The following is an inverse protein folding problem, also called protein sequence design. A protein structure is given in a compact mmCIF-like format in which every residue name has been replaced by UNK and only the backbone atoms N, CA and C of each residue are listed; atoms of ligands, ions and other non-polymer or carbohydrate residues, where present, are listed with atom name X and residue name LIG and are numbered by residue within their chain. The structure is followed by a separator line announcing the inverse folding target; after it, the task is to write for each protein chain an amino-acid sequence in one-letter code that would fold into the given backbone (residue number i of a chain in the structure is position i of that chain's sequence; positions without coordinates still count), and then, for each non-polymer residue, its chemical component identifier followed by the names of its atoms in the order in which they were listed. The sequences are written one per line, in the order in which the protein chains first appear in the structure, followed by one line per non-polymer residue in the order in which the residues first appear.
data_IF_351997929815
#
_entry.id   IF_351997929815
#
_cell.length_a   1.000
_cell.length_b   1.000
_cell.length_c   1.000
_cell.angle_alpha   90.00
_cell.angle_beta   90.00
_cell.angle_gamma   90.00
#
_symmetry.space_group_name_H-M   'P 1'
#
loop_
_entity.id
_entity.type
_entity.pdbx_description
1 polymer ?
#
# COMPACT_ATOMS: atom_id res chain seq x y z
N UNK A 1 -18.36 -40.72 -26.31
CA UNK A 1 -18.47 -39.22 -25.54
C UNK A 1 -18.58 -39.50 -24.04
N UNK A 2 -17.51 -38.53 -23.51
CA UNK A 2 -17.02 -37.48 -23.43
C UNK A 2 -15.45 -37.57 -22.89
N UNK A 3 -14.26 -36.51 -23.48
CA UNK A 3 -13.70 -35.96 -23.36
C UNK A 3 -12.46 -36.14 -22.21
N UNK A 4 -11.23 -36.48 -23.42
CA UNK A 4 -9.97 -35.66 -22.13
C UNK A 4 -9.87 -34.57 -21.50
N UNK A 5 -9.36 -34.41 -20.78
CA UNK A 5 -8.57 -33.34 -20.37
C UNK A 5 -7.12 -33.66 -20.11
N UNK A 6 -5.92 -32.69 -21.16
CA UNK A 6 -5.09 -32.70 -21.08
C UNK A 6 -4.82 -31.60 -20.70
N UNK A 7 -3.73 -31.13 -20.13
CA UNK A 7 -3.22 -29.15 -20.03
C UNK A 7 -3.22 -28.81 -18.59
N UNK A 8 -2.22 -29.31 -17.83
CA UNK A 8 -1.60 -28.83 -16.69
C UNK A 8 -0.45 -27.97 -17.36
N UNK A 9 -0.62 -26.70 -18.05
CA UNK A 9 0.69 -25.84 -17.87
C UNK A 9 1.13 -25.59 -16.95
N UNK A 10 2.57 -25.99 -16.72
CA UNK A 10 3.90 -25.54 -15.73
C UNK A 10 3.62 -23.85 -16.06
N UNK A 11 3.44 -23.40 -14.56
CA UNK A 11 3.55 -22.25 -14.52
C UNK A 11 5.52 -22.04 -14.23
N UNK A 12 6.26 -21.14 -15.33
CA UNK A 12 8.02 -20.68 -15.37
C UNK A 12 7.74 -20.20 -14.33
N UNK A 13 8.80 -20.57 -13.45
CA UNK A 13 9.54 -20.01 -12.21
C UNK A 13 10.07 -18.59 -12.73
N UNK A 14 10.02 -17.41 -12.56
CA UNK A 14 10.86 -16.42 -12.74
C UNK A 14 11.11 -15.60 -11.48
N UNK A 15 12.32 -15.69 -11.05
CA UNK A 15 12.81 -15.24 -9.83
C UNK A 15 13.98 -13.75 -9.88
N UNK A 16 12.68 -13.08 -9.55
CA UNK A 16 12.53 -11.46 -8.79
C UNK A 16 12.37 -11.55 -7.60
N UNK A 17 13.00 -11.16 -6.35
CA UNK A 17 12.55 -11.25 -4.95
C UNK A 17 11.48 -9.95 -4.53
N UNK A 18 10.71 -11.01 -5.28
CA UNK A 18 8.77 -10.38 -5.18
C UNK A 18 8.47 -10.28 -3.25
N UNK A 19 8.47 -9.14 -3.44
CA UNK A 19 7.79 -8.87 -1.61
C UNK A 19 6.82 -10.21 -1.43
N UNK A 20 6.71 -10.38 -0.44
CA UNK A 20 5.16 -11.55 -0.96
C UNK A 20 3.82 -10.70 -0.37
N UNK A 21 3.28 -10.27 -1.86
CA UNK A 21 2.00 -9.78 -1.91
C UNK A 21 0.95 -10.36 -0.86
N UNK A 22 1.06 -10.13 0.35
CA UNK A 22 0.02 -11.01 1.44
C UNK A 22 -1.20 -10.00 1.43
N UNK A 23 -1.81 -9.23 0.70
CA UNK A 23 -2.96 -8.81 0.37
C UNK A 23 -3.15 -8.39 -0.68
N UNK A 24 -4.72 -8.81 -1.16
CA UNK A 24 -5.26 -8.62 -2.00
C UNK A 24 -4.78 -6.68 -2.82
N UNK A 25 -4.89 -6.82 -3.87
CA UNK A 25 -4.86 -5.43 -4.70
C UNK A 25 -5.08 -5.31 -5.67
N UNK A 26 -6.73 -4.16 -5.62
CA UNK A 26 -7.56 -3.87 -7.19
C UNK A 26 -6.57 -3.42 -8.23
N UNK A 27 -7.02 -3.80 -9.04
CA UNK A 27 -6.16 -3.13 -10.15
C UNK A 27 -6.02 -2.05 -10.49
N UNK A 28 -4.68 -1.01 -10.31
CA UNK A 28 -5.00 0.28 -10.58
C UNK A 28 -5.36 0.92 -12.16
N UNK A 29 -5.81 1.97 -12.77
CA UNK A 29 -6.14 2.15 -13.61
C UNK A 29 -4.22 2.41 -14.90
N UNK A 30 -4.55 2.64 -15.93
CA UNK A 30 -3.31 2.35 -16.65
C UNK A 30 -2.71 3.82 -16.47
N UNK A 31 -1.16 3.79 -16.76
CA UNK A 31 -0.49 5.13 -16.98
C UNK A 31 -0.64 5.53 -18.02
N UNK A 32 -1.30 7.11 -18.39
CA UNK A 32 -1.31 8.11 -19.18
C UNK A 32 0.19 8.39 -19.75
N UNK A 33 0.72 8.46 -21.39
CA UNK A 33 1.36 9.17 -21.49
C UNK A 33 1.08 10.65 -21.91
N UNK A 34 2.04 11.62 -21.52
CA UNK A 34 1.76 13.05 -21.86
C UNK A 34 2.24 13.44 -22.80
N UNK A 35 1.81 13.59 -23.99
CA UNK A 35 2.48 14.55 -24.96
C UNK A 35 2.07 15.88 -25.20
N UNK A 36 3.48 16.91 -25.61
CA UNK A 36 3.47 18.29 -25.33
C UNK A 36 4.01 18.27 -26.78
N UNK A 37 2.55 18.48 -27.34
CA UNK A 37 3.14 18.58 -29.19
C UNK A 37 3.32 17.17 -29.82
N UNK A 38 4.07 16.81 -30.31
CA UNK A 38 5.18 15.56 -31.17
C UNK A 38 6.13 14.83 -29.92
N UNK A 39 6.22 16.06 -28.45
CA UNK A 39 7.67 15.42 -27.88
C UNK A 39 6.98 14.66 -26.49
N UNK A 40 7.64 13.66 -26.27
CA UNK A 40 7.58 12.89 -25.42
C UNK A 40 8.05 13.62 -23.77
N UNK A 41 6.94 14.09 -23.40
CA UNK A 41 7.10 15.37 -21.81
C UNK A 41 7.09 14.15 -20.80
N UNK A 42 6.63 13.09 -20.55
CA UNK A 42 6.81 12.16 -19.48
C UNK A 42 4.94 11.28 -19.22
N UNK A 43 5.11 11.38 -18.00
CA UNK A 43 3.84 10.64 -17.23
C UNK A 43 3.13 11.64 -16.59
N UNK A 44 1.68 11.43 -16.53
CA UNK A 44 1.10 12.21 -15.75
C UNK A 44 -0.09 11.52 -15.05
N UNK A 45 -0.43 12.16 -13.85
CA UNK A 45 -1.79 11.72 -13.23
C UNK A 45 -2.81 12.03 -13.65
N UNK A 46 -4.01 10.99 -13.60
CA UNK A 46 -5.11 11.87 -14.17
C UNK A 46 -6.38 11.51 -13.57
N UNK A 47 -6.32 10.98 -12.33
CA UNK A 47 -6.76 11.20 -11.17
C UNK A 47 -7.84 12.69 -10.64
N UNK A 48 -8.96 12.70 -10.86
CA UNK A 48 -9.73 14.15 -10.61
C UNK A 48 -9.21 14.80 -9.57
N UNK A 49 -8.99 14.11 -8.64
CA UNK A 49 -8.91 15.01 -7.09
C UNK A 49 -7.58 15.21 -7.20
N UNK A 50 -6.73 15.12 -8.22
CA UNK A 50 -4.94 14.94 -8.28
C UNK A 50 -4.53 16.46 -8.22
N UNK A 51 -4.57 16.95 -7.36
CA UNK A 51 -4.01 18.49 -7.03
C UNK A 51 -2.27 18.90 -8.13
N UNK A 52 -1.83 17.70 -8.10
CA UNK A 52 -0.18 18.36 -9.14
C UNK A 52 -0.28 17.83 -10.79
N UNK A 53 -1.58 17.97 -11.27
CA UNK A 53 -1.78 17.63 -12.73
C UNK A 53 -2.24 18.86 -12.78
N UNK A 54 -2.11 19.43 -14.26
CA UNK A 54 -0.91 18.78 -15.20
C UNK A 54 0.34 19.65 -14.72
N UNK A 55 0.38 20.17 -13.63
CA UNK A 55 1.81 20.58 -13.43
C UNK A 55 3.11 19.97 -13.27
N UNK A 56 2.56 18.80 -12.44
CA UNK A 56 3.87 17.67 -12.27
C UNK A 56 3.40 16.46 -13.03
N UNK A 57 5.16 16.42 -13.99
CA UNK A 57 4.90 15.26 -14.58
C UNK A 57 5.94 14.53 -14.08
N UNK A 58 6.11 12.58 -13.78
CA UNK A 58 7.29 11.57 -13.81
C UNK A 58 7.68 11.03 -15.13
N UNK A 59 9.21 11.17 -14.71
CA UNK A 59 10.33 10.85 -16.57
C UNK A 59 9.42 9.26 -16.54
N UNK A 60 9.11 8.44 -15.37
CA UNK A 60 9.04 6.76 -15.46
C UNK A 60 7.61 6.54 -14.79
N UNK A 61 7.25 5.47 -15.74
CA UNK A 61 5.99 5.21 -15.27
C UNK A 61 5.70 4.54 -14.25
N UNK A 62 6.67 4.00 -13.30
CA UNK A 62 6.22 3.35 -12.37
C UNK A 62 6.55 4.76 -11.48
N UNK A 63 6.82 5.98 -11.14
CA UNK A 63 6.47 6.80 -10.16
C UNK A 63 5.23 7.21 -10.15
N UNK A 64 4.57 7.78 -11.69
CA UNK A 64 3.16 7.86 -11.53
C UNK A 64 2.38 6.79 -11.01
N UNK A 65 2.78 5.69 -11.33
CA UNK A 65 2.03 4.48 -10.90
C UNK A 65 1.90 4.45 -9.05
N UNK A 66 3.31 4.51 -8.42
CA UNK A 66 3.03 4.78 -6.97
C UNK A 66 2.53 5.82 -6.17
N UNK A 67 3.01 7.31 -7.20
CA UNK A 67 2.01 8.32 -6.92
C UNK A 67 0.40 7.99 -6.53
N UNK A 68 0.01 7.41 -8.24
CA UNK A 68 -1.67 6.86 -8.24
C UNK A 68 -1.97 6.17 -7.22
N UNK A 69 -1.56 5.15 -6.57
CA UNK A 69 -1.76 4.38 -5.08
C UNK A 69 -1.75 5.25 -3.59
N UNK A 70 -1.45 6.44 -3.80
CA UNK A 70 -2.19 7.68 -2.78
C UNK A 70 -3.74 7.79 -2.95
N UNK A 71 -4.09 8.14 -3.98
CA UNK A 71 -5.37 8.24 -4.29
C UNK A 71 -6.78 6.79 -4.40
N UNK A 72 -5.81 5.70 -5.28
CA UNK A 72 -7.19 4.54 -5.79
C UNK A 72 -6.51 3.73 -3.98
N UNK A 73 -5.57 3.71 -3.49
CA UNK A 73 -5.23 2.99 -2.42
C UNK A 73 -5.57 1.34 -2.82
N UNK A 74 -4.84 0.91 -3.29
CA UNK A 74 -5.07 -0.57 -4.22
C UNK A 74 -5.33 -1.68 -3.30
N UNK A 75 -4.61 -1.66 -2.24
CA UNK A 75 -4.57 -3.14 -1.44
C UNK A 75 -5.69 -2.99 -0.48
N UNK A 76 -6.57 -4.18 -0.12
CA UNK A 76 -7.41 -4.16 0.16
C UNK A 76 -7.63 -5.18 1.46
N UNK A 77 -8.41 -4.55 2.94
CA UNK A 77 -8.24 -5.41 3.84
C UNK A 77 -9.26 -6.09 3.62
N UNK A 78 -8.72 -7.74 4.24
CA UNK A 78 -10.32 -8.94 3.96
C UNK A 78 -11.39 -9.03 4.83
N UNK A 79 -11.03 -8.03 5.90
CA UNK A 79 -12.29 -8.21 7.11
C UNK A 79 -12.61 -6.78 7.41
N UNK A 80 -12.58 -5.84 6.52
CA UNK A 80 -12.85 -4.37 6.89
C UNK A 80 -12.80 -3.80 5.79
N UNK A 81 -13.54 -2.50 5.52
CA UNK A 81 -13.55 -1.90 4.49
C UNK A 81 -12.52 -1.06 4.31
N UNK A 82 -10.87 -0.80 5.30
CA UNK A 82 -10.09 -0.11 5.22
C UNK A 82 -9.36 -0.51 3.83
N UNK A 83 -8.64 0.42 3.00
CA UNK A 83 -7.87 0.46 1.72
C UNK A 83 -6.61 1.36 2.13
N UNK A 84 -5.59 0.80 1.58
CA UNK A 84 -4.01 1.16 1.64
C UNK A 84 -3.35 1.56 0.40
N UNK A 85 -2.61 2.51 0.61
CA UNK A 85 -1.74 2.66 -0.64
C UNK A 85 -0.69 1.09 -0.64
N UNK A 86 0.07 0.64 0.01
CA UNK A 86 1.15 0.11 -0.17
C UNK A 86 0.95 -1.15 0.95
N UNK A 87 1.28 -2.70 0.28
CA UNK A 87 1.42 -3.90 1.10
C UNK A 87 1.87 -3.78 2.59
N UNK A 88 2.78 -3.18 2.77
CA UNK A 88 3.71 -2.55 4.33
C UNK A 88 2.74 -1.78 4.98
N UNK A 89 1.76 -0.74 4.44
CA UNK A 89 0.70 -0.51 4.83
C UNK A 89 -0.23 -0.79 5.84
N UNK A 90 -0.72 -1.86 4.84
CA UNK A 90 -1.71 -2.71 5.59
C UNK A 90 -1.24 -3.82 6.32
N UNK A 91 -0.26 -4.47 6.09
CA UNK A 91 0.74 -4.89 7.26
C UNK A 91 0.47 -4.42 8.40
N UNK A 92 0.54 -3.28 8.59
CA UNK A 92 0.49 -2.46 10.18
C UNK A 92 -0.97 -2.08 10.44
N UNK A 93 -1.86 -2.14 9.34
CA UNK A 93 -3.13 -2.02 9.58
C UNK A 93 -3.97 -3.41 10.53
N UNK A 94 -3.90 -4.44 9.95
CA UNK A 94 -3.89 -5.84 10.39
C UNK A 94 -3.44 -5.89 11.59
N UNK A 95 -2.20 -5.85 11.85
CA UNK A 95 -1.39 -5.66 12.97
C UNK A 95 -2.37 -5.23 14.30
N UNK A 96 -2.96 -3.81 14.26
CA UNK A 96 -3.49 -3.30 15.29
C UNK A 96 -5.07 -3.58 15.64
N UNK A 97 -5.41 -3.58 14.10
CA UNK A 97 -6.90 -3.53 13.90
C UNK A 97 -7.51 -5.24 14.25
N UNK A 98 -6.68 -5.82 13.77
CA UNK A 98 -7.01 -7.14 13.46
C UNK A 98 -6.17 -8.76 13.62
N UNK A 99 -5.55 -8.77 15.11
CA UNK A 99 -5.08 -9.51 16.05
C UNK A 99 -4.80 -10.86 15.47
N UNK A 100 -6.27 -11.53 15.17
CA UNK A 100 -5.81 -12.72 14.91
C UNK A 100 -5.78 -12.86 13.44
N UNK A 101 -6.16 -12.17 12.52
CA UNK A 101 -5.75 -12.26 10.91
C UNK A 101 -4.15 -11.93 11.21
N UNK A 102 -3.79 -10.85 11.67
CA UNK A 102 -2.35 -10.58 12.10
C UNK A 102 -1.47 -12.35 12.42
N UNK A 103 -1.90 -12.70 13.35
CA UNK A 103 -1.42 -14.22 13.46
C UNK A 103 -1.67 -14.78 12.93
N UNK A 104 -2.91 -15.16 12.03
CA UNK A 104 -2.83 -16.18 11.17
C UNK A 104 -1.78 -16.08 9.92
N UNK A 105 -1.59 -14.35 9.35
CA UNK A 105 -0.76 -14.41 8.64
C UNK A 105 0.45 -14.20 8.47
N UNK A 106 1.48 -14.73 10.20
CA UNK A 106 2.30 -14.68 10.52
C UNK A 106 3.08 -13.40 10.23
N UNK A 107 2.01 -11.95 10.47
CA UNK A 107 3.07 -10.61 10.35
C UNK A 107 2.87 -10.54 12.08
N UNK A 108 3.81 -11.14 12.33
CA UNK A 108 4.76 -10.63 13.68
C UNK A 108 5.80 -9.08 13.97
N UNK A 109 5.29 -8.45 14.58
CA UNK A 109 5.88 -7.10 14.74
C UNK A 109 5.44 -6.31 16.03
N UNK A 110 6.17 -5.71 16.09
CA UNK A 110 5.78 -4.41 17.50
C UNK A 110 5.17 -3.30 17.18
N UNK A 111 3.86 -3.35 16.76
CA UNK A 111 3.17 -1.99 16.52
C UNK A 111 2.73 -1.91 17.93
N UNK A 112 3.33 -0.62 18.11
CA UNK A 112 2.19 0.43 19.48
C UNK A 112 2.08 1.22 19.26
N UNK A 113 -0.01 0.89 19.06
CA UNK A 113 -0.50 1.94 18.81
C UNK A 113 -0.67 2.79 19.92
N UNK A 114 -0.93 3.64 19.71
CA UNK A 114 -1.53 5.03 20.67
C UNK A 114 -3.20 4.25 22.15
N UNK A 115 -2.89 3.92 22.54
CA UNK A 115 -4.41 3.89 23.31
C UNK A 115 -5.71 4.56 23.38
N UNK A 116 -4.85 6.10 23.02
CA UNK A 116 -6.16 6.82 23.08
C UNK A 116 -6.34 7.39 21.87
N UNK A 117 -5.54 7.15 20.94
CA UNK A 117 -6.01 7.68 19.49
C UNK A 117 -5.70 6.35 18.43
N UNK A 118 -5.55 5.50 18.80
CA UNK A 118 -5.16 4.32 17.92
C UNK A 118 -4.45 4.26 16.74
N UNK A 119 -3.08 5.60 16.75
CA UNK A 119 -2.56 5.79 15.72
C UNK A 119 -1.11 4.79 16.16
N UNK A 120 -0.35 4.76 14.48
CA UNK A 120 0.57 4.18 15.01
C UNK A 120 1.78 4.91 14.99
N UNK A 121 2.63 4.90 15.84
CA UNK A 121 3.72 5.68 15.93
C UNK A 121 4.73 4.70 14.89
N UNK A 122 5.10 5.62 13.62
CA UNK A 122 5.87 4.76 12.57
C UNK A 122 7.10 4.90 12.89
N UNK A 123 7.77 3.21 13.27
CA UNK A 123 9.09 3.06 14.06
C UNK A 123 9.26 2.42 15.47
N UNK A 124 8.55 1.39 15.49
CA UNK A 124 8.14 0.83 16.99
C UNK A 124 8.89 1.42 18.06
N UNK A 125 10.31 2.35 18.15
CA UNK A 125 10.88 2.69 19.19
C UNK A 125 10.08 3.57 20.04
N UNK A 126 10.73 3.32 21.25
CA UNK A 126 10.09 4.16 22.26
C UNK A 126 9.83 5.50 22.64
N UNK A 127 10.48 5.96 21.72
CA UNK A 127 10.91 7.59 21.71
C UNK A 127 9.75 8.29 20.67
N UNK A 128 9.63 7.72 20.02
CA UNK A 128 8.76 8.00 19.28
C UNK A 128 7.39 8.15 19.36
N UNK A 129 7.05 7.13 20.24
CA UNK A 129 5.59 7.02 21.27
C UNK A 129 5.64 8.34 22.39
N UNK A 130 6.91 8.32 22.76
CA UNK A 130 6.84 9.40 23.91
C UNK A 130 6.56 10.34 23.60
N UNK A 131 7.17 11.18 22.50
CA UNK A 131 7.32 12.18 20.90
C UNK A 131 5.22 12.77 20.88
N UNK A 132 4.61 11.44 20.78
CA UNK A 132 3.13 11.41 20.23
C UNK A 132 2.72 11.42 21.46
N UNK A 133 2.60 10.51 22.55
CA UNK A 133 2.19 10.88 23.71
C UNK A 133 2.14 12.39 24.31
N UNK A 134 3.59 13.11 24.49
CA UNK A 134 3.32 14.27 24.66
C UNK A 134 2.89 15.36 23.22
N UNK A 135 3.01 15.28 21.89
CA UNK A 135 2.58 16.50 21.26
C UNK A 135 0.73 16.44 21.14
N UNK A 136 0.20 15.20 21.02
CA UNK A 136 -0.92 15.42 20.49
C UNK A 136 -1.69 14.49 21.57
N UNK A 137 -1.59 14.76 22.96
CA UNK A 137 -2.23 13.97 24.02
C UNK A 137 -1.98 14.69 25.70
N UNK A 138 -0.59 15.50 25.46
CA UNK A 138 -0.40 16.41 26.35
C UNK A 138 0.60 15.41 27.89
N UNK A 139 0.41 14.11 27.41
CA UNK A 139 0.98 13.39 28.55
C UNK A 139 2.35 12.64 28.44
N UNK A 140 2.98 12.92 29.46
CA UNK A 140 4.51 11.88 29.13
C UNK A 140 4.55 10.86 30.17
N UNK A 141 4.31 9.35 29.96
CA UNK A 141 4.79 8.46 30.71
C UNK A 141 6.02 8.49 30.98
N UNK A 142 6.10 8.32 32.51
CA UNK A 142 7.35 7.96 33.35
C UNK A 142 7.35 6.20 32.76
#
# INVERSE_FOLDING_TARGET
MVNSVDGASRRSIEGGRRALQLFQEDELPPTYHYMGGNEFTGYSCKHPGCTQTPRKTYKLPSRVTKHARNHYKPVICPICPERRAEQGDMKKHVQIYHRSLATDLGISGEAMPCPLCRCIISNSRKDNFKRHMRDSHGLERD
#
